data_IF_916321003407
#
_entry.id   IF_916321003407
#
_cell.length_a   1.000
_cell.length_b   1.000
_cell.length_c   1.000
_cell.angle_alpha   90.00
_cell.angle_beta   90.00
_cell.angle_gamma   90.00
#
_symmetry.space_group_name_H-M   'P 1'
#
loop_
_entity.id
_entity.type
_entity.pdbx_description
1 polymer ?
#
# COMPACT_ATOMS: atom_id res chain seq x y z
N UNK A 1 -22.19 -7.91 -17.92
CA UNK A 1 -20.46 -6.67 -17.31
C UNK A 1 -21.72 -5.87 -16.94
N UNK A 2 -21.27 -5.63 -15.66
CA UNK A 2 -21.82 -4.36 -14.76
C UNK A 2 -21.38 -3.15 -15.02
N UNK A 3 -22.45 -2.06 -15.06
CA UNK A 3 -21.61 -0.64 -15.53
C UNK A 3 -20.33 -0.29 -14.48
N UNK A 4 -20.23 -0.65 -13.37
CA UNK A 4 -18.97 -0.66 -12.56
C UNK A 4 -17.86 -0.83 -13.39
N UNK A 5 -17.85 -2.38 -13.88
CA UNK A 5 -17.15 -2.86 -14.66
C UNK A 5 -16.11 -2.00 -15.66
N UNK A 6 -17.16 -1.23 -16.22
CA UNK A 6 -17.43 -0.61 -17.63
C UNK A 6 -16.26 0.80 -17.18
N UNK A 7 -16.28 1.54 -15.62
CA UNK A 7 -15.67 2.67 -15.21
C UNK A 7 -14.47 2.47 -14.81
N UNK A 8 -13.87 1.08 -14.60
CA UNK A 8 -12.99 0.36 -14.00
C UNK A 8 -12.07 -0.13 -15.64
N UNK A 9 -12.48 -0.42 -16.79
CA UNK A 9 -12.13 -0.40 -17.94
C UNK A 9 -11.10 0.61 -18.60
N UNK A 10 -12.22 1.48 -18.36
CA UNK A 10 -11.23 2.96 -18.79
C UNK A 10 -9.90 3.39 -18.19
N UNK A 11 -9.18 2.67 -17.14
CA UNK A 11 -8.52 3.71 -16.42
C UNK A 11 -6.96 3.07 -15.95
N UNK A 12 -6.75 1.45 -16.17
CA UNK A 12 -5.57 0.74 -16.42
C UNK A 12 -5.36 1.47 -17.65
N UNK A 13 -4.02 1.85 -17.65
CA UNK A 13 -3.60 2.50 -18.69
C UNK A 13 -2.93 1.13 -19.90
N UNK A 14 -3.69 0.46 -20.40
CA UNK A 14 -3.67 -0.59 -21.71
C UNK A 14 -3.30 0.25 -22.84
N UNK A 15 -2.18 0.69 -23.39
CA UNK A 15 -2.25 0.65 -25.14
C UNK A 15 -3.62 0.71 -25.35
N UNK A 16 -4.36 1.97 -25.07
CA UNK A 16 -5.80 1.90 -25.97
C UNK A 16 -5.33 2.69 -27.27
N UNK A 17 -5.35 2.47 -28.52
CA UNK A 17 -5.43 2.92 -29.69
C UNK A 17 -5.85 4.70 -30.19
N UNK A 18 -5.21 5.13 -30.73
CA UNK A 18 -5.09 6.55 -30.90
C UNK A 18 -6.60 6.84 -31.03
N UNK A 19 -7.73 5.47 -31.96
CA UNK A 19 -8.63 6.03 -33.26
C UNK A 19 -10.02 6.24 -32.35
N UNK A 20 -10.37 6.01 -31.44
CA UNK A 20 -11.41 5.83 -30.84
C UNK A 20 -11.64 7.48 -29.93
N UNK A 21 -10.72 7.62 -29.66
CA UNK A 21 -9.88 9.33 -28.79
C UNK A 21 -10.01 10.10 -29.69
N UNK A 22 -8.99 9.87 -30.50
CA UNK A 22 -9.37 10.91 -32.30
C UNK A 22 -10.71 11.30 -32.89
N UNK A 23 -11.68 10.05 -32.76
CA UNK A 23 -13.38 10.30 -33.11
C UNK A 23 -14.25 11.42 -32.09
N UNK A 24 -13.83 11.20 -31.19
CA UNK A 24 -14.24 12.05 -29.39
C UNK A 24 -13.77 13.74 -29.83
N UNK A 25 -12.58 13.60 -30.43
CA UNK A 25 -11.55 15.08 -30.40
C UNK A 25 -12.56 15.45 -32.00
N UNK A 26 -13.34 15.29 -32.57
CA UNK A 26 -13.57 15.13 -34.12
C UNK A 26 -15.36 15.55 -34.17
N UNK A 27 -15.85 15.20 -32.93
CA UNK A 27 -17.18 15.11 -32.49
C UNK A 27 -17.02 16.60 -31.60
N UNK A 28 -16.03 17.50 -31.32
CA UNK A 28 -16.19 18.53 -30.60
C UNK A 28 -16.29 18.39 -29.08
N UNK A 29 -16.27 17.33 -28.74
CA UNK A 29 -16.76 16.91 -27.09
C UNK A 29 -15.24 17.33 -26.57
N UNK A 30 -14.27 17.90 -26.98
CA UNK A 30 -12.82 18.36 -26.14
C UNK A 30 -11.94 19.17 -26.97
N UNK A 31 -11.87 20.49 -26.26
CA UNK A 31 -10.80 21.35 -26.66
C UNK A 31 -9.23 21.34 -27.04
N UNK A 32 -9.39 21.66 -28.30
CA UNK A 32 -7.49 21.51 -28.67
C UNK A 32 -6.83 21.75 -27.78
N UNK A 33 -6.88 22.76 -26.77
CA UNK A 33 -5.75 22.85 -25.68
C UNK A 33 -6.02 21.67 -24.28
N UNK A 34 -6.70 20.88 -24.68
CA UNK A 34 -7.15 20.00 -23.45
C UNK A 34 -6.06 18.98 -24.42
N UNK A 35 -6.19 18.66 -25.31
CA UNK A 35 -6.01 17.27 -26.06
C UNK A 35 -4.43 17.63 -25.80
N UNK A 36 -3.75 18.81 -26.38
CA UNK A 36 -2.54 19.19 -26.31
C UNK A 36 -1.77 19.10 -25.11
N UNK A 37 -2.44 19.25 -23.75
CA UNK A 37 -2.23 19.20 -23.16
C UNK A 37 -2.05 17.62 -22.16
N UNK A 38 -3.15 17.13 -22.98
CA UNK A 38 -3.38 15.24 -22.29
C UNK A 38 -1.90 14.50 -23.37
N UNK A 39 -1.62 14.85 -24.46
CA UNK A 39 -0.15 15.01 -24.66
C UNK A 39 1.08 15.16 -24.40
N UNK A 40 1.33 16.35 -23.77
CA UNK A 40 2.39 16.52 -22.89
C UNK A 40 2.33 16.01 -22.35
N UNK A 41 1.08 15.89 -20.96
CA UNK A 41 1.62 14.49 -20.10
C UNK A 41 2.00 13.61 -20.14
N UNK A 42 1.24 12.65 -20.96
CA UNK A 42 1.45 11.67 -21.81
C UNK A 42 3.14 11.37 -21.89
N UNK A 43 3.48 12.39 -22.51
CA UNK A 43 4.97 12.06 -22.87
C UNK A 43 5.99 12.43 -21.75
N UNK A 44 5.48 13.35 -21.05
CA UNK A 44 6.48 13.63 -19.64
C UNK A 44 6.01 12.17 -18.70
N UNK A 45 4.85 11.35 -18.51
CA UNK A 45 4.99 10.37 -17.86
C UNK A 45 5.76 9.41 -18.71
N UNK A 46 6.14 8.97 -19.81
CA UNK A 46 6.38 8.29 -20.47
C UNK A 46 7.79 8.71 -19.97
N UNK A 47 8.55 9.88 -20.31
CA UNK A 47 9.80 9.69 -20.07
C UNK A 47 10.24 9.29 -18.36
N UNK A 48 9.48 9.98 -18.00
CA UNK A 48 9.64 9.31 -16.16
C UNK A 48 9.59 8.13 -16.06
N UNK A 49 8.47 7.10 -16.13
CA UNK A 49 9.01 5.94 -16.45
C UNK A 49 9.94 5.35 -17.24
N UNK A 50 10.40 5.44 -18.17
CA UNK A 50 11.69 5.28 -18.68
C UNK A 50 13.07 5.29 -17.48
N UNK A 51 12.92 6.73 -16.90
CA UNK A 51 13.83 6.97 -16.29
C UNK A 51 13.85 6.20 -14.61
N UNK A 52 12.97 5.60 -14.59
CA UNK A 52 12.54 5.15 -13.16
C UNK A 52 12.48 3.57 -13.28
N UNK A 53 12.58 3.14 -14.56
CA UNK A 53 12.58 1.79 -15.01
C UNK A 53 14.37 1.63 -15.01
N UNK A 54 14.96 1.83 -15.88
CA UNK A 54 16.54 2.20 -15.53
C UNK A 54 17.12 2.26 -14.45
N UNK A 55 16.40 2.87 -13.11
CA UNK A 55 17.06 2.84 -11.88
C UNK A 55 16.32 2.39 -10.89
N UNK A 56 15.16 1.66 -10.98
CA UNK A 56 14.63 0.59 -10.10
C UNK A 56 15.99 -0.41 -9.43
N UNK A 57 16.52 -0.78 -9.59
CA UNK A 57 17.68 -1.40 -8.73
C UNK A 57 18.54 -0.54 -7.93
N UNK A 58 18.63 0.66 -8.54
CA UNK A 58 19.42 1.64 -7.38
C UNK A 58 18.86 2.08 -6.26
N UNK A 59 17.38 2.80 -6.91
CA UNK A 59 16.49 2.98 -5.64
C UNK A 59 15.63 2.07 -4.85
N UNK A 60 15.45 0.79 -5.40
CA UNK A 60 15.65 -0.20 -4.34
C UNK A 60 16.51 -0.49 -3.57
N UNK A 61 17.29 0.06 -3.57
CA UNK A 61 18.64 -0.20 -2.27
C UNK A 61 19.14 1.28 -1.69
N UNK A 62 18.73 2.58 -2.76
CA UNK A 62 18.49 3.37 -1.76
C UNK A 62 17.92 3.63 -0.37
N UNK A 63 18.56 4.58 1.14
CA UNK A 63 18.03 4.70 2.56
C UNK A 63 16.81 5.56 2.04
N UNK A 64 16.41 5.14 3.20
CA UNK A 64 14.99 6.83 3.21
C UNK A 64 15.68 8.38 3.30
N UNK A 65 15.24 8.49 2.44
CA UNK A 65 15.27 10.27 2.08
C UNK A 65 14.88 10.79 3.38
N UNK A 66 15.87 11.21 4.53
CA UNK A 66 15.04 11.93 5.69
C UNK A 66 15.19 13.24 5.36
N UNK A 67 14.23 13.76 6.07
CA UNK A 67 14.03 15.43 6.37
C UNK A 67 15.79 15.98 7.54
N UNK A 68 16.64 17.36 7.32
CA UNK A 68 17.61 17.68 7.70
C UNK A 68 17.59 17.73 8.85
N UNK A 69 16.48 17.61 9.88
CA UNK A 69 16.00 17.50 11.16
C UNK A 69 16.25 16.36 11.68
N UNK A 70 15.75 15.24 10.62
CA UNK A 70 16.27 13.41 11.31
C UNK A 70 17.00 12.88 10.36
N UNK A 71 17.79 13.24 9.70
CA UNK A 71 19.07 13.25 8.89
C UNK A 71 20.19 13.30 9.94
N UNK A 72 20.45 14.22 11.03
CA UNK A 72 21.25 14.48 11.95
C UNK A 72 21.56 13.60 12.86
N UNK A 73 20.36 12.95 13.20
CA UNK A 73 20.00 11.67 14.39
C UNK A 73 20.88 10.27 14.01
N UNK A 74 21.84 9.76 14.64
CA UNK A 74 22.08 8.26 14.38
C UNK A 74 21.24 7.39 14.44
N UNK A 75 21.36 6.37 13.10
CA UNK A 75 20.45 5.32 13.10
C UNK A 75 20.00 4.81 14.97
N UNK A 76 20.97 4.45 15.71
CA UNK A 76 20.40 3.77 16.85
C UNK A 76 19.64 5.37 17.82
N UNK A 77 19.62 7.17 17.76
CA UNK A 77 19.07 7.52 17.87
C UNK A 77 17.45 7.50 17.96
N UNK A 78 16.91 7.16 16.48
CA UNK A 78 16.08 7.17 15.81
C UNK A 78 14.69 6.22 16.58
N UNK A 79 14.83 5.06 16.75
CA UNK A 79 14.05 4.30 17.64
C UNK A 79 13.18 5.34 18.58
N UNK A 80 14.50 5.89 19.63
CA UNK A 80 14.01 6.19 20.71
C UNK A 80 13.26 7.81 20.28
N UNK A 81 13.47 8.29 19.04
CA UNK A 81 13.39 9.81 18.76
C UNK A 81 11.37 9.32 18.65
N UNK A 82 11.47 8.57 17.71
CA UNK A 82 10.16 7.99 17.05
C UNK A 82 9.20 7.43 18.15
N UNK A 83 9.57 6.88 19.37
CA UNK A 83 8.66 6.28 20.61
C UNK A 83 8.55 7.80 21.48
N UNK A 84 9.63 8.54 21.82
CA UNK A 84 9.08 9.44 22.38
C UNK A 84 8.38 11.10 21.63
N UNK A 85 8.11 10.48 20.47
CA UNK A 85 7.56 11.68 19.63
C UNK A 85 5.98 11.50 19.76
N UNK A 86 5.57 13.04 20.05
CA UNK A 86 4.04 13.35 19.99
C UNK A 86 3.58 14.33 18.95
N UNK A 87 4.70 14.59 18.02
CA UNK A 87 3.72 15.39 17.31
C UNK A 87 4.76 15.04 15.48
N UNK A 88 4.09 15.55 14.51
CA UNK A 88 2.71 15.70 13.92
C UNK A 88 1.58 14.51 14.93
N UNK A 89 0.26 14.88 15.09
CA UNK A 89 -0.25 13.99 15.66
C UNK A 89 -1.37 13.09 14.24
N UNK A 90 -1.30 12.17 14.11
CA UNK A 90 -1.66 11.02 13.22
C UNK A 90 -3.30 11.51 13.37
N UNK A 91 -4.29 10.49 14.29
CA UNK A 91 -5.29 10.64 14.60
C UNK A 91 -5.77 10.61 15.70
N UNK A 92 -6.53 11.10 16.54
CA UNK A 92 -6.77 11.33 18.11
C UNK A 92 -6.88 10.37 18.85
N UNK A 93 -7.35 9.05 18.48
CA UNK A 93 -7.32 7.82 18.77
C UNK A 93 -5.83 6.90 19.01
N UNK A 94 -4.83 7.40 17.97
CA UNK A 94 -3.54 6.89 18.04
C UNK A 94 -2.49 7.89 19.17
N UNK A 95 -2.95 9.14 19.62
CA UNK A 95 -2.14 9.93 20.51
C UNK A 95 -1.97 9.57 22.12
N UNK A 96 -3.04 8.83 22.65
CA UNK A 96 -3.18 8.58 23.88
C UNK A 96 -3.37 7.12 23.57
N UNK A 97 -2.40 5.74 23.26
CA UNK A 97 -2.53 4.59 23.24
C UNK A 97 -3.31 3.94 24.10
N UNK A 98 -2.44 4.32 25.34
CA UNK A 98 -2.66 3.24 26.64
C UNK A 98 -3.62 3.90 26.82
N UNK A 99 -4.66 4.73 27.40
CA UNK A 99 -6.13 5.54 27.21
C UNK A 99 -6.45 5.07 26.84
N UNK A 100 -6.76 4.82 25.32
CA UNK A 100 -7.65 4.23 23.99
C UNK A 100 -7.33 3.15 24.39
N UNK A 101 -6.80 2.17 25.12
CA UNK A 101 -6.72 0.73 25.05
C UNK A 101 -7.37 0.43 26.04
N UNK A 102 -7.02 1.32 27.83
CA UNK A 102 -7.30 0.85 28.39
C UNK A 102 -9.28 0.97 28.21
N UNK A 103 -9.94 2.45 27.69
CA UNK A 103 -11.34 3.09 27.32
C UNK A 103 -11.72 1.61 26.44
N UNK A 104 -10.88 0.81 25.46
CA UNK A 104 -11.39 -0.11 24.69
C UNK A 104 -11.76 -1.66 25.28
N UNK A 105 -10.81 -2.12 26.52
CA UNK A 105 -11.17 -3.02 27.01
C UNK A 105 -11.96 -2.94 28.16
N UNK A 106 -11.84 -1.62 28.73
CA UNK A 106 -13.54 -1.25 29.65
C UNK A 106 -14.89 -1.01 29.16
N UNK A 107 -14.91 -0.21 28.07
CA UNK A 107 -16.01 -0.11 27.57
C UNK A 107 -16.31 -0.91 26.09
N UNK A 108 -15.59 -1.74 25.95
CA UNK A 108 -16.14 -2.68 24.51
C UNK A 108 -15.54 -4.25 25.25
N UNK A 109 -15.53 -4.83 26.17
CA UNK A 109 -14.84 -6.17 26.76
C UNK A 109 -15.10 -7.06 25.42
N UNK A 110 -16.48 -6.97 24.93
CA UNK A 110 -16.86 -8.60 23.96
C UNK A 110 -15.95 -8.18 22.62
N UNK A 111 -16.07 -7.20 21.78
CA UNK A 111 -15.16 -6.93 20.71
C UNK A 111 -13.69 -6.91 21.04
N UNK A 112 -13.36 -6.14 22.54
CA UNK A 112 -11.86 -6.61 22.67
C UNK A 112 -11.72 -8.16 22.82
N UNK A 113 -12.73 -8.99 23.04
CA UNK A 113 -12.33 -10.68 22.88
C UNK A 113 -11.91 -11.15 21.53
N UNK A 114 -13.39 -10.16 20.67
CA UNK A 114 -13.05 -10.41 19.47
C UNK A 114 -11.67 -10.02 18.29
N UNK A 115 -11.32 -9.30 18.69
CA UNK A 115 -9.95 -8.35 18.27
C UNK A 115 -9.04 -9.46 18.52
N UNK A 116 -9.00 -9.50 19.58
CA UNK A 116 -7.54 -11.02 19.43
C UNK A 116 -7.49 -12.12 19.36
N UNK A 117 -9.09 -12.66 19.44
CA UNK A 117 -9.07 -14.00 19.04
C UNK A 117 -8.40 -13.87 17.05
N UNK A 118 -9.12 -12.28 16.37
CA UNK A 118 -9.23 -12.46 15.17
C UNK A 118 -7.30 -12.45 14.89
N UNK A 119 -6.40 -11.50 16.15
CA UNK A 119 -5.16 -11.16 16.07
C UNK A 119 -4.16 -12.70 16.16
N UNK A 120 -4.51 -13.58 17.15
CA UNK A 120 -4.54 -14.61 17.38
C UNK A 120 -4.71 -15.54 16.02
N UNK A 121 -5.80 -15.44 15.39
CA UNK A 121 -5.94 -16.40 13.99
C UNK A 121 -4.68 -15.65 12.89
N UNK A 122 -4.89 -14.61 12.81
CA UNK A 122 -3.83 -13.82 11.76
C UNK A 122 -1.99 -14.14 12.36
N UNK A 123 -2.27 -14.32 13.37
CA UNK A 123 -0.52 -14.69 13.61
C UNK A 123 -0.42 -15.85 13.72
N UNK A 124 -1.15 -16.90 14.25
CA UNK A 124 -0.91 -18.29 14.41
C UNK A 124 -1.16 -19.35 13.14
N UNK A 125 -2.41 -18.74 11.94
CA UNK A 125 -2.94 -19.55 11.25
C UNK A 125 -2.91 -18.98 10.07
N UNK A 126 -2.33 -17.43 9.70
CA UNK A 126 -2.49 -16.44 8.36
C UNK A 126 -3.65 -16.31 7.64
N UNK A 127 -5.11 -16.39 8.72
CA UNK A 127 -6.61 -16.26 8.66
C UNK A 127 -7.00 -14.66 8.46
N UNK A 128 -7.41 -14.30 7.71
CA UNK A 128 -8.16 -13.18 7.82
C UNK A 128 -9.62 -12.77 6.93
N UNK A 129 -10.23 -12.01 7.24
CA UNK A 129 -11.78 -12.05 6.51
C UNK A 129 -10.78 -10.85 4.69
N UNK A 130 -10.97 -11.23 3.53
CA UNK A 130 -11.07 -10.07 2.45
C UNK A 130 -12.38 -9.77 2.05
N UNK A 131 -12.36 -8.18 1.93
CA UNK A 131 -13.11 -7.88 1.47
C UNK A 131 -14.30 -8.28 0.45
N UNK A 132 -15.45 -8.60 0.69
CA UNK A 132 -16.35 -9.55 -0.30
C UNK A 132 -15.98 -10.76 -0.63
N UNK A 133 -15.29 -11.33 0.04
CA UNK A 133 -14.45 -12.17 -0.31
C UNK A 133 -14.47 -13.42 0.91
N UNK A 134 -14.52 -13.04 1.79
CA UNK A 134 -14.97 -14.08 3.25
C UNK A 134 -13.33 -14.25 3.48
N UNK A 135 -13.26 -15.38 4.52
CA UNK A 135 -12.05 -15.53 5.28
C UNK A 135 -10.80 -16.23 4.58
N UNK A 136 -9.88 -15.65 4.61
CA UNK A 136 -8.95 -16.70 3.63
C UNK A 136 -7.71 -17.20 4.62
N UNK A 137 -6.88 -18.46 4.25
CA UNK A 137 -5.34 -18.68 4.74
C UNK A 137 -4.74 -18.92 3.80
N UNK A 138 -3.62 -18.41 4.52
CA UNK A 138 -2.22 -18.15 3.40
C UNK A 138 -1.19 -18.85 3.63
N UNK A 139 -1.41 -20.07 4.68
CA UNK A 139 -0.45 -20.78 4.90
C UNK A 139 0.82 -20.82 5.44
N UNK A 140 1.80 -21.23 6.44
CA UNK A 140 3.12 -20.82 6.91
C UNK A 140 4.00 -19.79 6.10
N UNK A 141 3.28 -19.77 4.62
CA UNK A 141 4.31 -18.70 3.97
C UNK A 141 3.74 -17.90 3.14
N UNK A 142 3.43 -16.59 3.35
CA UNK A 142 2.18 -16.06 2.36
C UNK A 142 2.97 -15.68 1.12
N UNK A 143 2.27 -15.92 0.19
CA UNK A 143 2.68 -15.86 -1.38
C UNK A 143 1.98 -14.64 -1.84
N UNK A 144 2.47 -13.21 -1.61
CA UNK A 144 1.91 -12.34 -1.53
C UNK A 144 1.81 -11.47 -3.26
N UNK A 145 2.37 -12.59 -4.33
CA UNK A 145 1.67 -12.29 -5.67
C UNK A 145 0.86 -13.14 -5.99
N UNK A 146 0.20 -14.32 -5.56
CA UNK A 146 -0.68 -15.52 -5.89
C UNK A 146 -1.91 -14.70 -5.45
N UNK A 147 -2.77 -14.52 -6.68
CA UNK A 147 -4.58 -14.61 -6.22
C UNK A 147 -5.34 -15.20 -5.06
N UNK A 148 -5.07 -15.46 -4.21
CA UNK A 148 -6.32 -15.99 -3.23
C UNK A 148 -7.11 -16.58 -3.87
N UNK A 149 -7.79 -16.11 -4.69
CA UNK A 149 -8.92 -16.99 -5.47
C UNK A 149 -8.26 -18.05 -6.89
N UNK A 150 -7.58 -17.47 -7.41
CA UNK A 150 -7.75 -18.35 -8.83
C UNK A 150 -6.29 -18.98 -8.21
N UNK A 151 -5.40 -18.67 -7.01
CA UNK A 151 -4.08 -19.41 -7.19
C UNK A 151 -3.46 -19.37 -8.35
N UNK A 152 -3.78 -17.73 -9.27
CA UNK A 152 -2.28 -18.17 -10.09
C UNK A 152 -1.52 -16.71 -9.51
N UNK A 153 -0.38 -16.99 -9.78
CA UNK A 153 0.90 -16.37 -9.32
C UNK A 153 1.04 -14.87 -10.72
N UNK A 154 1.26 -13.66 -10.62
CA UNK A 154 1.49 -12.50 -10.82
C UNK A 154 2.82 -12.07 -11.14
N UNK A 155 3.07 -11.94 -12.40
CA UNK A 155 4.57 -11.53 -12.92
C UNK A 155 5.07 -10.37 -12.21
N UNK A 156 6.73 -10.53 -11.92
CA UNK A 156 7.12 -9.35 -11.58
C UNK A 156 7.93 -8.73 -12.28
N UNK A 157 7.39 -8.15 -13.11
CA UNK A 157 7.73 -7.06 -14.69
C UNK A 157 7.73 -5.61 -13.87
N UNK A 158 7.89 -5.18 -14.94
CA UNK A 158 8.01 -3.36 -14.52
C UNK A 158 6.47 -3.40 -14.71
N UNK A 159 6.28 -2.55 -12.81
CA UNK A 159 4.49 -2.60 -12.79
C UNK A 159 3.70 -1.61 -13.98
N UNK A 160 3.95 -0.73 -14.64
CA UNK A 160 3.47 -0.06 -16.10
C UNK A 160 3.35 -0.69 -16.97
N UNK A 161 4.33 -1.75 -17.11
CA UNK A 161 4.06 -2.77 -18.31
C UNK A 161 2.77 -3.96 -18.09
N UNK A 162 2.53 -4.11 -17.08
CA UNK A 162 1.75 -5.36 -16.30
C UNK A 162 0.15 -4.70 -16.71
N UNK A 163 -0.36 -6.32 -18.01
CA UNK A 163 -1.56 -6.64 -17.72
C UNK A 163 -2.49 -6.66 -16.73
N UNK A 164 -3.23 -5.71 -16.05
CA UNK A 164 -3.84 -5.78 -14.78
C UNK A 164 -4.92 -6.46 -15.24
N UNK A 165 -5.46 -6.44 -16.40
CA UNK A 165 -6.78 -7.40 -16.37
C UNK A 165 -6.36 -8.74 -17.55
N UNK A 166 -6.61 -9.76 -16.68
CA UNK A 166 -5.98 -10.89 -17.23
C UNK A 166 -7.30 -11.82 -17.23
N UNK A 167 -7.49 -12.39 -19.15
CA UNK A 167 -8.10 -13.06 -19.08
C UNK A 167 -8.20 -14.40 -18.26
N UNK A 168 -7.37 -15.03 -17.48
CA UNK A 168 -6.66 -16.32 -17.18
C UNK A 168 -7.38 -16.64 -15.92
N UNK A 169 -8.52 -15.59 -15.38
CA UNK A 169 -9.22 -16.14 -14.00
C UNK A 169 -8.92 -15.25 -13.23
N UNK A 170 -7.86 -14.70 -13.09
CA UNK A 170 -7.44 -13.95 -12.16
C UNK A 170 -7.45 -12.25 -11.90
N UNK A 171 -7.97 -12.23 -11.05
CA UNK A 171 -8.17 -10.72 -10.72
C UNK A 171 -7.24 -10.28 -9.64
N UNK A 172 -6.80 -8.92 -10.22
CA UNK A 172 -6.02 -7.95 -9.58
C UNK A 172 -6.70 -7.19 -7.99
N UNK A 173 -7.65 -7.26 -8.22
CA UNK A 173 -8.96 -6.71 -7.36
C UNK A 173 -8.58 -6.88 -5.85
N UNK A 174 -9.01 -8.45 -6.00
CA UNK A 174 -8.35 -9.74 -5.26
C UNK A 174 -7.12 -9.70 -4.49
N UNK A 175 -5.94 -9.98 -5.72
CA UNK A 175 -4.34 -9.82 -4.92
C UNK A 175 -4.15 -8.63 -4.22
N UNK A 176 -4.88 -7.24 -4.54
CA UNK A 176 -4.71 -5.73 -3.97
C UNK A 176 -5.38 -6.23 -2.89
N UNK A 177 -6.59 -6.71 -2.14
CA UNK A 177 -6.99 -6.69 -1.13
C UNK A 177 -6.21 -6.76 -0.24
N UNK A 178 -5.60 -8.08 0.11
CA UNK A 178 -4.45 -8.55 0.73
C UNK A 178 -3.43 -8.11 0.34
N UNK A 179 -3.04 -7.35 -0.46
CA UNK A 179 -1.38 -6.40 -0.66
C UNK A 179 -2.01 -4.78 -0.30
N UNK A 180 -3.09 -4.88 0.57
CA UNK A 180 -3.47 -3.25 1.35
C UNK A 180 -2.88 -3.38 3.01
N UNK A 181 -2.62 -4.64 3.18
CA UNK A 181 -2.32 -4.85 4.48
C UNK A 181 -2.74 -4.43 5.25
N UNK A 182 -4.02 -4.28 5.77
CA UNK A 182 -5.30 -3.70 6.62
C UNK A 182 -5.30 -5.19 7.41
N UNK A 183 -5.19 -5.68 7.39
CA UNK A 183 -5.14 -7.42 8.24
C UNK A 183 -4.28 -6.65 9.57
N UNK A 184 -2.82 -5.82 9.56
CA UNK A 184 -1.66 -5.96 10.22
C UNK A 184 -2.44 -4.51 11.43
N UNK A 185 -3.53 -3.75 11.06
CA UNK A 185 -4.19 -3.69 11.58
C UNK A 185 -4.72 -3.59 12.93
N UNK A 186 -5.45 -5.18 12.83
CA UNK A 186 -5.65 -5.79 13.93
C UNK A 186 -4.76 -6.32 14.80
N UNK A 187 -3.55 -6.94 14.02
CA UNK A 187 -2.52 -7.47 14.88
C UNK A 187 -2.10 -5.95 15.87
N UNK A 188 -1.92 -4.37 15.02
CA UNK A 188 -1.52 -3.32 15.66
C UNK A 188 -2.27 -3.10 16.99
N UNK A 189 -3.23 -3.39 16.86
CA UNK A 189 -4.64 -3.14 17.62
C UNK A 189 -4.56 -3.59 18.70
N UNK A 190 -4.24 -5.33 18.33
CA UNK A 190 -4.35 -6.24 19.81
C UNK A 190 -2.90 -5.99 20.41
N UNK A 191 -1.47 -5.54 19.88
CA UNK A 191 -0.57 -5.24 20.69
C UNK A 191 -0.82 -4.05 21.43
N UNK A 192 -1.77 -2.12 21.15
CA UNK A 192 -1.92 -1.52 21.77
C UNK A 192 -2.66 -1.85 22.77
N UNK A 193 -3.92 -3.17 23.03
CA UNK A 193 -4.62 -3.66 24.18
C UNK A 193 -4.03 -4.25 25.40
N UNK A 194 -2.55 -5.10 24.40
CA UNK A 194 -1.88 -6.47 25.32
C UNK A 194 -1.14 -6.14 25.80
N UNK A 195 -0.22 -5.31 25.29
CA UNK A 195 1.21 -4.72 25.35
C UNK A 195 2.40 -5.90 25.04
N UNK A 196 1.33 -7.46 23.73
CA UNK A 196 2.17 -8.57 23.79
C UNK A 196 2.79 -8.48 22.65
N UNK A 197 4.38 -8.50 23.10
CA UNK A 197 5.34 -8.41 21.72
C UNK A 197 5.16 -9.41 20.67
N UNK A 198 4.25 -10.53 20.50
CA UNK A 198 4.01 -11.22 19.48
C UNK A 198 2.93 -10.50 18.46
N UNK A 199 2.30 -10.11 18.52
CA UNK A 199 1.99 -9.27 17.75
C UNK A 199 2.28 -8.05 16.86
N UNK A 200 3.24 -7.31 17.70
CA UNK A 200 4.16 -6.92 17.28
C UNK A 200 5.32 -7.57 16.41
N UNK A 201 6.04 -8.31 16.72
CA UNK A 201 6.91 -9.80 15.74
C UNK A 201 6.45 -10.18 14.78
N UNK A 202 5.06 -10.58 14.42
CA UNK A 202 4.51 -10.80 13.17
C UNK A 202 4.01 -9.91 12.26
N UNK A 203 4.02 -8.59 12.83
CA UNK A 203 3.83 -7.21 11.70
C UNK A 203 5.16 -7.37 11.42
N UNK A 204 6.32 -7.15 11.89
CA UNK A 204 7.58 -6.92 11.33
C UNK A 204 8.14 -8.46 10.25
N UNK A 205 7.66 -9.54 10.91
CA UNK A 205 7.85 -10.66 9.63
C UNK A 205 7.02 -10.39 8.64
N UNK A 206 5.97 -9.77 8.65
CA UNK A 206 4.77 -10.30 7.33
C UNK A 206 5.57 -9.06 6.56
N UNK A 207 5.60 -7.98 7.13
CA UNK A 207 6.20 -6.61 6.91
C UNK A 207 7.33 -7.20 5.77
N UNK A 208 8.71 -7.98 6.39
CA UNK A 208 9.57 -8.61 5.69
C UNK A 208 9.62 -9.68 4.81
N UNK A 209 8.88 -10.32 4.73
CA UNK A 209 8.28 -11.46 3.42
C UNK A 209 7.66 -10.48 2.63
N UNK A 210 6.56 -9.63 2.87
CA UNK A 210 6.36 -8.55 1.70
C UNK A 210 7.50 -7.55 0.95
N UNK A 211 8.07 -7.81 1.42
CA UNK A 211 9.24 -6.44 0.45
C UNK A 211 9.72 -7.28 -0.17
N UNK A 212 10.34 -8.74 0.27
CA UNK A 212 11.40 -9.73 -0.68
C UNK A 212 10.86 -9.42 -1.98
N UNK A 213 8.72 -10.22 -1.23
CA UNK A 213 8.42 -10.57 -2.71
C UNK A 213 7.58 -9.59 -3.29
N UNK A 214 7.93 -7.45 -3.21
CA UNK A 214 7.05 -7.27 -3.91
C UNK A 214 8.34 -6.16 -4.13
N UNK A 215 9.47 -5.91 -4.76
CA UNK A 215 10.74 -4.94 -4.94
C UNK A 215 9.78 -3.55 -5.36
N UNK A 216 10.36 -2.52 -4.84
CA UNK A 216 9.90 -1.20 -5.58
C UNK A 216 9.64 -1.27 -7.29
N UNK A 217 8.48 -0.99 -7.63
CA UNK A 217 8.34 -0.54 -9.00
C UNK A 217 8.00 -2.10 -9.52
N UNK A 218 7.97 -3.17 -9.05
CA UNK A 218 7.67 -4.61 -9.75
C UNK A 218 6.60 -5.22 -9.25
N UNK A 219 5.56 -5.76 -10.23
CA UNK A 219 4.47 -6.81 -9.95
C UNK A 219 3.30 -5.54 -9.73
N UNK A 220 2.45 -6.56 -9.65
CA UNK A 220 0.60 -5.57 -10.03
C UNK A 220 0.86 -4.88 -8.09
N UNK A 221 1.15 -4.95 -7.59
CA UNK A 221 1.51 -4.51 -6.14
C UNK A 221 1.51 -2.64 -6.32
N UNK A 222 2.43 -2.45 -7.20
CA UNK A 222 2.90 -1.02 -7.62
C UNK A 222 1.96 -0.33 -9.13
N UNK A 223 1.27 -1.33 -9.19
CA UNK A 223 0.79 -0.97 -10.67
C UNK A 223 -0.12 0.05 -10.69
N UNK A 224 -1.40 0.52 -9.36
CA UNK A 224 -2.27 1.48 -8.83
C UNK A 224 -1.57 2.40 -7.90
N UNK A 225 -1.55 3.32 -8.22
CA UNK A 225 -0.98 4.75 -7.08
C UNK A 225 -2.20 4.63 -6.18
N UNK A 226 -2.93 4.45 -6.09
CA UNK A 226 -4.55 4.42 -5.24
C UNK A 226 -4.32 3.37 -4.14
N UNK A 227 -3.53 2.02 -4.72
CA UNK A 227 -3.27 0.79 -4.42
C UNK A 227 -1.84 0.98 -2.97
N UNK A 228 -1.42 2.09 -3.72
CA UNK A 228 0.01 1.85 -2.90
C UNK A 228 -0.20 2.99 -1.69
N UNK A 229 -0.95 4.08 -2.23
CA UNK A 229 -1.26 4.72 -1.31
C UNK A 229 -2.11 4.49 -0.10
N UNK A 230 -3.41 3.99 -0.26
CA UNK A 230 -4.25 2.82 0.45
C UNK A 230 -3.20 2.07 1.59
N UNK A 231 -2.21 0.88 0.79
CA UNK A 231 -1.35 0.20 1.83
C UNK A 231 -0.14 1.46 2.44
N UNK A 232 0.15 2.31 1.67
CA UNK A 232 0.49 3.46 2.78
C UNK A 232 0.35 3.65 3.91
N UNK A 233 -0.84 4.21 3.64
CA UNK A 233 -1.85 4.78 4.90
C UNK A 233 -1.92 3.73 6.12
N UNK A 234 -2.40 2.03 5.54
CA UNK A 234 -2.21 1.45 7.03
C UNK A 234 -0.83 1.01 7.07
N UNK A 235 0.05 0.96 6.69
CA UNK A 235 1.57 0.66 7.03
C UNK A 235 1.37 1.78 7.92
N UNK A 236 1.02 2.88 7.69
CA UNK A 236 1.52 4.16 8.71
C UNK A 236 0.67 4.43 9.98
N UNK A 237 -0.84 3.73 9.48
CA UNK A 237 -1.51 3.51 10.77
C UNK A 237 -0.67 2.65 11.76
N UNK A 238 -0.16 1.55 11.34
CA UNK A 238 0.22 0.21 11.75
C UNK A 238 1.46 0.56 12.93
N UNK A 239 2.46 1.37 12.39
CA UNK A 239 3.89 2.10 12.91
C UNK A 239 3.23 2.73 13.99
N UNK A 240 1.94 3.50 13.83
CA UNK A 240 1.80 4.69 15.06
C UNK A 240 1.03 3.11 16.00
N UNK A 241 0.67 2.25 16.04
CA UNK A 241 -0.16 1.54 17.00
C UNK A 241 1.38 1.07 17.79
N UNK A 242 2.24 0.45 17.06
CA UNK A 242 3.30 -0.74 17.11
C UNK A 242 4.90 0.32 17.47
N UNK A 243 5.33 1.54 17.12
CA UNK A 243 6.56 1.95 17.81
C UNK A 243 7.10 1.88 18.71
N UNK A 244 6.41 1.86 19.93
CA UNK A 244 6.72 1.53 21.47
C UNK A 244 7.28 -0.19 21.34
N UNK A 245 6.73 -0.69 20.79
CA UNK A 245 7.58 -2.27 20.65
C UNK A 245 9.02 -2.33 20.93
N UNK A 246 9.57 -3.36 21.05
CA UNK A 246 10.72 -3.41 21.45
C UNK A 246 11.54 -3.88 20.54
N UNK A 247 10.77 -4.76 19.65
CA UNK A 247 10.74 -5.18 18.14
C UNK A 247 11.36 -4.06 17.02
N UNK A 248 10.57 -2.70 17.41
CA UNK A 248 11.26 -1.92 16.65
C UNK A 248 12.13 -1.13 16.84
N UNK A 249 12.88 -1.90 16.44
CA UNK A 249 14.85 -2.07 16.92
C UNK A 249 15.22 -1.12 15.82
N UNK A 250 16.18 -0.92 15.07
CA UNK A 250 17.10 -0.03 14.40
C UNK A 250 17.45 0.00 13.40
N UNK A 251 17.32 -1.54 12.96
CA UNK A 251 16.97 -2.10 11.35
C UNK A 251 15.59 -2.35 10.76
N UNK A 252 14.98 -2.94 11.86
CA UNK A 252 13.02 -2.79 11.42
C UNK A 252 12.69 -1.45 11.48
N UNK A 253 13.45 0.11 11.81
CA UNK A 253 13.30 1.13 11.56
C UNK A 253 13.26 1.43 10.56
N UNK A 254 14.47 1.28 10.09
CA UNK A 254 15.50 1.85 9.04
C UNK A 254 14.69 1.46 7.54
N UNK A 255 13.91 -0.35 7.68
CA UNK A 255 13.31 -0.74 7.00
C UNK A 255 12.19 -0.28 6.59
N UNK A 256 11.70 0.10 7.42
CA UNK A 256 10.23 1.17 7.14
C UNK A 256 10.07 2.37 6.97
N UNK A 257 11.10 2.87 7.62
CA UNK A 257 11.85 4.42 6.98
C UNK A 257 11.78 4.64 5.16
N UNK A 258 12.43 3.17 4.83
CA UNK A 258 13.00 3.37 3.41
C UNK A 258 11.59 2.95 2.55
N UNK A 259 10.56 2.05 3.40
CA UNK A 259 9.62 1.48 2.75
C UNK A 259 8.86 2.77 2.64
N UNK A 260 8.30 3.43 3.52
CA UNK A 260 7.86 4.65 3.65
C UNK A 260 8.09 5.96 2.60
N UNK A 261 9.45 6.15 2.55
CA UNK A 261 10.18 6.82 1.76
C UNK A 261 9.67 6.16 0.15
N UNK A 262 9.40 5.09 -0.19
CA UNK A 262 9.80 4.17 -1.36
C UNK A 262 8.16 4.22 -1.91
N UNK A 263 7.51 4.15 -1.04
CA UNK A 263 5.64 4.05 -1.46
C UNK A 263 5.62 5.71 -2.01
N UNK A 264 5.71 6.85 -1.01
CA UNK A 264 5.91 8.19 -1.02
C UNK A 264 6.32 8.95 -2.29
N UNK A 265 7.41 7.72 -2.79
CA UNK A 265 8.26 8.41 -4.04
C UNK A 265 7.69 8.00 -5.34
N UNK A 266 6.74 6.54 -5.04
CA UNK A 266 6.26 6.04 -5.91
C UNK A 266 4.69 6.65 -6.67
N UNK A 267 4.40 7.30 -5.45
CA UNK A 267 2.37 7.58 -5.73
C UNK A 267 3.31 8.93 -6.16
N UNK A 268 4.05 9.67 -5.60
CA UNK A 268 4.16 11.38 -6.27
C UNK A 268 4.37 11.01 -7.51
N UNK A 269 5.60 10.05 -7.77
CA UNK A 269 5.89 9.49 -9.51
C UNK A 269 4.55 9.33 -10.31
N UNK A 270 3.58 8.60 -9.48
CA UNK A 270 2.54 7.72 -10.76
C UNK A 270 1.30 8.27 -10.61
N UNK A 271 0.92 9.25 -9.90
CA UNK A 271 -0.61 10.25 -9.62
C UNK A 271 -1.23 9.78 -11.18
N UNK A 272 -2.44 9.58 -11.15
CA UNK A 272 -3.19 8.79 -12.00
C UNK A 272 -4.26 9.76 -12.40
N UNK A 273 -3.36 10.97 -12.95
CA UNK A 273 -4.18 11.93 -13.52
C UNK A 273 -4.97 12.21 -15.28
N UNK A 274 -5.53 12.62 -15.56
CA UNK A 274 -5.64 12.72 -16.66
C UNK A 274 -6.28 14.07 -17.64
N UNK A 275 -6.03 15.09 -18.38
CA UNK A 275 -7.25 16.01 -18.61
C UNK A 275 -8.34 15.64 -19.35
N UNK A 276 -8.38 14.24 -20.06
CA UNK A 276 -9.32 14.35 -20.26
C UNK A 276 -10.29 12.89 -19.94
N UNK A 277 -9.79 12.79 -18.55
CA UNK A 277 -10.78 11.53 -18.23
C UNK A 277 -10.63 12.19 -16.84
N UNK A 278 -11.76 12.29 -15.62
CA UNK A 278 -12.08 12.23 -14.40
C UNK A 278 -12.23 10.61 -13.56
N UNK A 279 -11.30 10.76 -12.51
CA UNK A 279 -11.73 9.53 -11.61
C UNK A 279 -11.08 9.75 -10.18
N UNK A 280 -11.69 8.68 -9.18
CA UNK A 280 -12.15 8.71 -7.66
C UNK A 280 -10.37 8.66 -7.28
N UNK A 281 -9.53 7.81 -8.46
CA UNK A 281 -8.26 7.74 -7.77
C UNK A 281 -7.35 8.98 -7.63
N UNK A 282 -7.54 9.58 -8.64
CA UNK A 282 -6.39 11.49 -8.11
C UNK A 282 -7.03 12.25 -7.08
N UNK A 283 -8.16 12.37 -6.83
CA UNK A 283 -8.86 13.36 -6.06
C UNK A 283 -10.10 13.15 -5.72
N UNK A 284 -10.51 12.24 -4.80
CA UNK A 284 -12.23 12.04 -4.11
C UNK A 284 -12.21 13.29 -2.98
#
# INVERSE_FOLDING_TARGET
>A
MRDEEKKFLNFIPHSSSLIPKLRRALRGEVNARTLALEAWRRSRAARTRRQERASLEQLAKTPARLRAEFARLSPSELPDHFRKRTTPKFLQGFHALSQTANLQRHLFPFETAQLLERASRIKDEHCWPLLGYGERCFGESIKWLRDPLSNILWPLDYHADLKIIRNDGSDARVLWEVNRLSHLLTLGRAFAVTDDERFASEIFSELNGWREQNPLGRGPNWACAMEVSLRAMNLLATFELVRRSVAMNEETLLSLLQMFDQHGAHIRRNLEFSYIATSNHYLS
#
